data_IF_963387956517
#
_entry.id   IF_963387956517
#
_cell.length_a   1.000
_cell.length_b   1.000
_cell.length_c   1.000
_cell.angle_alpha   90.00
_cell.angle_beta   90.00
_cell.angle_gamma   90.00
#
_symmetry.space_group_name_H-M   'P 1'
#
loop_
_entity.id
_entity.type
_entity.pdbx_description
1 polymer ?
#
# COMPACT_ATOMS: atom_id res chain seq x y z
N UNK A 1 1.69 18.38 -20.45
CA UNK A 1 3.00 18.10 -20.17
C UNK A 1 2.17 17.26 -18.78
N UNK A 2 3.06 15.93 -18.83
CA UNK A 2 2.66 15.48 -17.18
C UNK A 2 3.35 15.74 -16.11
N UNK A 3 2.28 17.26 -15.36
CA UNK A 3 2.55 17.23 -13.83
C UNK A 3 2.99 16.06 -12.84
N UNK A 4 3.64 16.34 -12.80
CA UNK A 4 4.53 15.11 -11.59
C UNK A 4 4.21 15.87 -10.37
N UNK A 5 4.03 15.08 -9.32
CA UNK A 5 3.61 15.55 -7.81
C UNK A 5 4.75 16.44 -6.84
N UNK A 6 6.01 16.26 -7.45
CA UNK A 6 7.36 16.69 -6.98
C UNK A 6 7.52 16.05 -5.44
N UNK A 7 6.95 15.61 -4.80
CA UNK A 7 6.86 14.40 -3.41
C UNK A 7 7.19 13.27 -3.24
N UNK A 8 8.66 12.71 -3.38
CA UNK A 8 9.10 11.40 -3.41
C UNK A 8 8.34 10.44 -2.39
N UNK A 9 7.80 10.88 -1.38
CA UNK A 9 7.27 10.56 -0.15
C UNK A 9 5.59 10.54 -0.04
N UNK A 10 5.43 11.26 -1.65
CA UNK A 10 3.79 11.65 -1.13
C UNK A 10 2.75 10.44 -0.83
N UNK A 11 1.22 11.01 0.16
CA UNK A 11 0.79 9.78 0.78
C UNK A 11 -0.22 9.73 0.34
N UNK A 12 -1.40 8.58 0.66
CA UNK A 12 -2.65 8.78 0.11
C UNK A 12 -3.44 9.80 0.38
N UNK A 13 -3.60 10.76 1.56
CA UNK A 13 -3.97 11.73 1.87
C UNK A 13 -4.03 12.94 1.32
N UNK A 14 -2.90 12.85 0.91
CA UNK A 14 -1.99 14.08 0.26
C UNK A 14 -1.92 14.55 -1.34
N UNK A 15 -2.35 12.88 -2.14
CA UNK A 15 -2.73 12.93 -3.35
C UNK A 15 -4.51 13.54 -3.72
N UNK A 16 -5.02 12.72 -2.40
CA UNK A 16 -6.19 13.24 -2.29
C UNK A 16 -6.44 14.48 -2.28
N UNK A 17 -5.85 15.37 -1.21
CA UNK A 17 -6.12 16.29 -1.32
C UNK A 17 -5.35 16.99 -2.98
N UNK A 18 -4.74 16.83 -3.31
CA UNK A 18 -4.04 17.28 -4.57
C UNK A 18 -5.27 16.87 -5.69
N UNK A 19 -6.23 16.18 -5.90
CA UNK A 19 -6.98 15.51 -6.37
C UNK A 19 -8.12 16.65 -6.17
N UNK A 20 -8.72 16.84 -4.86
CA UNK A 20 -9.56 18.02 -4.72
C UNK A 20 -9.08 19.57 -5.40
N UNK A 21 -7.99 20.00 -5.29
CA UNK A 21 -7.03 20.94 -5.38
C UNK A 21 -7.24 21.14 -7.63
N UNK A 22 -6.88 19.90 -7.86
CA UNK A 22 -6.76 19.48 -8.73
C UNK A 22 -6.89 18.22 -9.76
N UNK A 23 -7.95 18.36 -10.53
CA UNK A 23 -8.88 17.14 -10.93
C UNK A 23 -8.23 16.16 -11.84
N UNK A 24 -7.22 16.76 -12.36
CA UNK A 24 -5.83 16.01 -13.15
C UNK A 24 -5.14 14.46 -12.27
N UNK A 25 -5.69 15.29 -10.93
CA UNK A 25 -4.71 13.96 -10.17
C UNK A 25 -5.63 12.93 -9.92
N UNK A 26 -5.43 11.86 -9.54
CA UNK A 26 -6.77 11.08 -9.43
C UNK A 26 -6.43 10.19 -7.74
N UNK A 27 -7.35 10.15 -7.58
CA UNK A 27 -6.99 8.65 -5.69
C UNK A 27 -6.58 7.90 -6.79
N UNK A 28 -5.42 6.91 -5.64
CA UNK A 28 -4.80 6.23 -6.33
C UNK A 28 -5.23 4.82 -5.36
N UNK A 29 -5.51 3.82 -5.25
CA UNK A 29 -5.93 2.60 -4.45
C UNK A 29 -5.16 1.78 -5.06
N UNK A 30 -4.28 0.50 -4.21
CA UNK A 30 -3.38 -0.66 -4.60
C UNK A 30 -4.23 -1.79 -3.13
N UNK A 31 -3.61 -2.98 -3.81
CA UNK A 31 -3.72 -4.18 -2.76
C UNK A 31 -2.50 -5.02 -2.66
N UNK A 32 -2.42 -5.36 -1.29
CA UNK A 32 -1.50 -6.12 -0.98
C UNK A 32 -2.12 -7.19 -0.18
N UNK A 33 -1.01 -8.73 -0.09
CA UNK A 33 -1.63 -9.68 0.61
C UNK A 33 -0.72 -9.57 2.39
N UNK A 34 -1.45 -9.63 3.10
CA UNK A 34 -1.17 -10.09 4.78
C UNK A 34 -1.12 -11.30 4.53
N UNK A 35 0.53 -11.82 5.06
CA UNK A 35 0.15 -13.16 4.81
C UNK A 35 0.56 -13.24 6.12
N UNK A 36 0.95 -12.76 7.33
CA UNK A 36 0.51 -12.68 8.78
C UNK A 36 -0.62 -13.14 9.28
N UNK A 37 -2.23 -12.55 8.24
CA UNK A 37 -3.74 -12.11 8.57
C UNK A 37 -4.46 -13.45 6.94
N UNK A 38 -3.30 -13.87 6.15
CA UNK A 38 -3.96 -14.38 5.16
C UNK A 38 -5.09 -14.04 4.61
N UNK A 39 -5.19 -12.47 4.42
CA UNK A 39 -5.98 -11.70 3.75
C UNK A 39 -5.42 -10.71 3.08
N UNK A 40 -6.58 -9.97 1.93
CA UNK A 40 -5.68 -8.98 1.01
C UNK A 40 -6.17 -7.43 1.70
N UNK A 41 -5.57 -6.85 1.25
CA UNK A 41 -5.49 -5.41 2.23
C UNK A 41 -5.50 -4.77 1.25
N UNK A 42 -6.10 -3.72 1.42
CA UNK A 42 -6.74 -2.53 0.70
C UNK A 42 -5.90 -1.41 0.97
N UNK A 43 -5.10 -0.77 0.23
CA UNK A 43 -4.37 0.56 0.77
C UNK A 43 -5.07 2.03 -0.34
N UNK A 44 -5.88 3.03 0.45
CA UNK A 44 -6.03 3.94 0.38
C UNK A 44 -5.79 5.31 0.99
N UNK A 45 -6.66 6.46 0.73
CA UNK A 45 -6.93 7.42 1.49
C UNK A 45 -8.09 7.15 2.81
N UNK A 46 -8.51 6.83 2.42
CA UNK A 46 -9.62 5.72 3.30
C UNK A 46 -9.09 4.87 4.69
N UNK A 47 -8.34 4.03 4.06
CA UNK A 47 -7.70 2.91 4.78
C UNK A 47 -6.45 3.39 5.09
N UNK A 48 -5.45 4.08 4.94
CA UNK A 48 -4.24 4.05 4.89
C UNK A 48 -3.72 5.70 4.63
N UNK A 49 -4.20 7.03 4.73
CA UNK A 49 -4.09 7.97 4.62
C UNK A 49 -2.68 8.41 4.59
N UNK A 50 -1.91 8.12 5.71
CA UNK A 50 -0.32 8.36 5.91
C UNK A 50 0.99 7.48 5.07
N UNK A 51 0.54 6.94 4.24
CA UNK A 51 1.60 5.49 3.92
C UNK A 51 1.77 6.12 2.48
N UNK A 52 3.21 5.96 2.45
CA UNK A 52 3.46 6.84 1.47
C UNK A 52 3.56 5.75 -0.02
N UNK A 53 2.61 6.05 -1.05
CA UNK A 53 2.24 5.70 -2.85
C UNK A 53 3.78 4.87 -2.61
N UNK A 54 4.51 5.56 -2.77
CA UNK A 54 5.49 4.46 -3.27
C UNK A 54 5.99 3.15 -2.08
N UNK A 55 5.45 3.18 -1.00
CA UNK A 55 5.53 2.27 -0.39
C UNK A 55 4.27 1.09 -0.79
N UNK A 56 3.34 1.75 -0.53
CA UNK A 56 1.88 0.77 -1.45
C UNK A 56 2.17 0.00 -2.17
N UNK A 57 2.78 0.49 -3.41
CA UNK A 57 3.19 0.10 -4.98
C UNK A 57 4.16 -0.68 -4.44
N UNK A 58 5.04 -0.44 -3.51
CA UNK A 58 6.05 -1.79 -3.39
C UNK A 58 5.95 -3.21 -2.75
N UNK A 59 4.79 -2.66 -2.08
CA UNK A 59 3.88 -3.68 -1.37
C UNK A 59 3.18 -4.75 -2.23
N UNK A 60 2.28 -3.54 -3.08
CA UNK A 60 1.73 -4.30 -4.34
C UNK A 60 2.61 -4.98 -5.43
N UNK A 61 3.13 -4.71 -5.40
CA UNK A 61 4.42 -5.37 -6.63
C UNK A 61 5.10 -6.28 -6.26
N UNK A 62 5.05 -6.18 -5.03
CA UNK A 62 5.96 -7.80 -4.11
C UNK A 62 5.93 -8.79 -4.30
N UNK A 63 6.57 -9.25 -5.93
CA UNK A 63 5.77 -10.63 -6.71
C UNK A 63 6.57 -11.28 -5.92
N UNK A 64 5.86 -12.64 -5.09
CA UNK A 64 6.07 -13.51 -4.47
C UNK A 64 7.03 -14.53 -5.07
N UNK A 65 8.52 -14.67 -4.43
CA UNK A 65 9.63 -15.43 -4.55
C UNK A 65 10.73 -14.51 -5.51
N UNK A 66 10.28 -13.26 -5.13
CA UNK A 66 11.99 -12.54 -5.77
C UNK A 66 12.17 -11.57 -4.89
N UNK A 67 11.34 -11.33 -3.57
CA UNK A 67 11.53 -10.05 -2.82
C UNK A 67 11.32 -10.46 -0.97
N UNK A 68 12.06 -9.38 -0.29
CA UNK A 68 12.01 -10.34 0.90
C UNK A 68 11.01 -9.44 2.13
N UNK A 69 10.20 -10.38 2.49
CA UNK A 69 8.83 -9.62 3.14
C UNK A 69 8.88 -8.24 3.53
N UNK A 70 8.01 -7.58 3.80
CA UNK A 70 8.05 -6.69 4.30
C UNK A 70 7.60 -6.93 5.30
N UNK A 71 7.65 -6.54 6.83
CA UNK A 71 7.43 -6.69 8.06
C UNK A 71 6.86 -4.73 8.61
N UNK A 72 5.71 -4.96 8.70
CA UNK A 72 5.11 -4.01 9.12
C UNK A 72 4.38 -4.27 10.64
N UNK A 73 4.31 -3.27 11.56
CA UNK A 73 3.45 -2.69 12.69
C UNK A 73 1.71 -3.16 12.04
N UNK A 74 0.89 -2.89 13.44
CA UNK A 74 -0.37 -2.96 13.35
C UNK A 74 -0.61 -1.27 12.80
N UNK A 75 0.30 -0.22 12.61
CA UNK A 75 0.32 1.03 12.48
C UNK A 75 0.77 1.54 10.80
N UNK A 76 1.67 0.18 10.09
CA UNK A 76 1.83 -0.26 8.96
C UNK A 76 3.29 0.95 8.82
N UNK A 77 3.85 0.71 10.00
CA UNK A 77 5.10 1.34 10.13
C UNK A 77 6.43 -0.03 10.06
N UNK A 78 7.25 0.62 8.81
CA UNK A 78 8.41 -0.67 8.96
C UNK A 78 9.29 -1.40 10.00
N UNK A 79 9.16 -2.24 10.57
CA UNK A 79 9.67 -2.41 12.05
C UNK A 79 10.90 -2.55 11.37
N UNK A 80 11.85 -2.42 12.12
CA UNK A 80 13.60 -2.95 12.16
C UNK A 80 13.73 -4.72 12.60
N UNK A 81 14.81 -5.21 12.41
CA UNK A 81 14.73 -6.48 13.10
C UNK A 81 15.01 -7.02 14.26
N UNK A 82 15.35 -5.79 14.77
CA UNK A 82 16.25 -5.54 16.62
C UNK A 82 14.31 -5.19 16.90
N UNK A 83 13.34 -5.06 16.83
CA UNK A 83 12.44 -4.30 17.66
C UNK A 83 11.26 -5.72 18.10
N UNK A 84 11.76 -6.45 18.82
CA UNK A 84 11.25 -7.30 19.12
C UNK A 84 9.45 -7.14 20.57
N UNK A 85 9.46 -6.14 20.22
CA UNK A 85 8.06 -5.92 21.34
C UNK A 85 6.67 -5.47 20.76
N UNK A 86 6.58 -5.99 19.37
CA UNK A 86 5.30 -5.15 18.18
C UNK A 86 4.86 -6.22 17.60
N UNK A 87 3.75 -6.46 17.55
CA UNK A 87 3.02 -7.42 16.90
C UNK A 87 3.52 -7.25 15.47
N UNK A 88 4.05 -8.28 14.81
CA UNK A 88 4.36 -8.21 13.50
C UNK A 88 3.75 -8.80 12.89
N UNK A 89 2.97 -7.96 11.25
CA UNK A 89 2.57 -8.13 10.21
C UNK A 89 3.79 -8.27 8.66
N UNK A 90 3.41 -9.46 7.78
CA UNK A 90 4.24 -10.60 7.11
C UNK A 90 3.55 -9.56 5.88
N UNK A 91 3.58 -8.49 5.21
CA UNK A 91 3.22 -8.53 3.97
C UNK A 91 3.89 -8.83 2.32
N UNK A 92 2.94 -9.35 1.80
CA UNK A 92 3.62 -9.73 0.36
C UNK A 92 3.01 -9.63 -1.19
N UNK A 93 3.16 -9.88 -2.40
CA UNK A 93 2.06 -9.48 -3.17
C UNK A 93 0.80 -9.86 -3.19
N UNK A 94 -0.20 -9.27 -3.84
CA UNK A 94 -1.87 -9.95 -4.05
C UNK A 94 -1.17 -10.89 -4.88
N UNK A 95 -0.72 -11.17 -5.88
CA UNK A 95 -0.44 -12.58 -6.86
C UNK A 95 -0.32 -13.70 -6.08
N UNK A 96 -0.41 -14.03 -4.78
CA UNK A 96 -0.14 -14.84 -4.13
C UNK A 96 -1.59 -15.58 -3.49
N UNK A 97 -2.60 -14.77 -2.98
CA UNK A 97 -3.82 -15.48 -2.53
C UNK A 97 -5.09 -14.66 -4.16
N UNK A 98 -5.19 -14.08 -4.91
CA UNK A 98 -5.56 -13.83 -6.11
C UNK A 98 -5.18 -12.80 -6.68
N UNK A 99 -5.06 -13.66 -8.12
CA UNK A 99 -4.77 -13.17 -9.28
C UNK A 99 -5.47 -12.35 -9.99
N UNK A 100 -6.57 -11.86 -9.53
CA UNK A 100 -7.63 -11.33 -10.35
C UNK A 100 -8.62 -10.44 -9.20
N UNK A 101 -8.31 -9.29 -8.94
CA UNK A 101 -9.55 -8.53 -8.03
C UNK A 101 -10.47 -8.13 -8.98
N UNK A 102 -11.23 -8.86 -9.84
CA UNK A 102 -12.76 -7.97 -10.18
C UNK A 102 -13.75 -7.35 -9.54
N UNK A 103 -13.61 -7.97 -8.41
CA UNK A 103 -15.15 -7.50 -7.03
C UNK A 103 -14.78 -6.38 -6.46
N UNK A 104 -13.65 -5.47 -6.68
CA UNK A 104 -13.40 -4.52 -6.39
C UNK A 104 -14.51 -3.09 -7.24
N UNK A 105 -15.16 -3.28 -8.27
CA UNK A 105 -15.75 -2.89 -9.42
C UNK A 105 -17.31 -3.14 -9.21
N UNK A 106 -17.39 -4.04 -7.77
CA UNK A 106 -18.76 -4.87 -7.64
C UNK A 106 -19.70 -4.63 -6.76
N UNK A 107 -19.92 -3.09 -6.59
CA UNK A 107 -20.75 -2.24 -5.30
C UNK A 107 -20.82 -1.27 -5.69
#
# INVERSE_FOLDING_TARGET
>A
AIDKTGNPLLSFAQLHQLHLQKPQFKDFYCTGTNLSRQRLQVFSYEHSPHMPLAQAVRISCSIPLYFEPVALDDQFRRIKKNDTLSFVNYYVDGGMLSNYPISIFDS
#
